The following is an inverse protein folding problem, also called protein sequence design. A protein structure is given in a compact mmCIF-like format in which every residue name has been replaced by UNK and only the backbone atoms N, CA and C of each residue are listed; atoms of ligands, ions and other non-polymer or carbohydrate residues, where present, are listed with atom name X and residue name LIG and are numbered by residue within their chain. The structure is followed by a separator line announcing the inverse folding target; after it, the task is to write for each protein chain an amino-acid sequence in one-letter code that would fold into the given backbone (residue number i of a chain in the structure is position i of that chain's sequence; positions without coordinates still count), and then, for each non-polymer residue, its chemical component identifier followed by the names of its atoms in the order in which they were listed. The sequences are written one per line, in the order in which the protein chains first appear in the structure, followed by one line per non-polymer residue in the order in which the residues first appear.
data_IF_566692424708
#
_entry.id   IF_566692424708
#
_cell.length_a   1.000
_cell.length_b   1.000
_cell.length_c   1.000
_cell.angle_alpha   90.00
_cell.angle_beta   90.00
_cell.angle_gamma   90.00
#
_symmetry.space_group_name_H-M   'P 1'
#
loop_
_entity.id
_entity.type
_entity.pdbx_description
1 polymer ?
#
# COMPACT_ATOMS: atom_id res chain seq x y z
N UNK A 1 -7.94 9.37 -21.26
CA UNK A 1 -9.05 8.53 -20.79
C UNK A 1 -9.73 8.67 -19.22
N UNK A 2 -10.56 8.92 -18.85
CA UNK A 2 -11.29 9.29 -17.85
C UNK A 2 -10.45 8.12 -17.04
N UNK A 3 -9.99 8.34 -15.42
CA UNK A 3 -9.46 7.15 -14.70
C UNK A 3 -10.13 5.62 -14.22
N UNK A 4 -11.47 6.08 -14.14
CA UNK A 4 -12.79 5.35 -14.23
C UNK A 4 -12.73 4.31 -15.47
N UNK A 5 -12.21 4.78 -16.36
CA UNK A 5 -12.82 4.35 -17.40
C UNK A 5 -11.31 3.39 -17.76
N UNK A 6 -10.20 3.79 -17.47
CA UNK A 6 -9.00 2.98 -17.37
C UNK A 6 -8.94 2.00 -16.37
N UNK A 7 -9.44 2.30 -15.21
CA UNK A 7 -9.68 1.50 -13.77
C UNK A 7 -11.04 0.07 -14.32
N UNK A 8 -12.19 0.14 -15.09
CA UNK A 8 -12.71 -0.28 -14.89
C UNK A 8 -12.74 -1.03 -16.34
N UNK A 9 -11.66 -0.94 -17.52
CA UNK A 9 -11.27 -1.05 -18.63
C UNK A 9 -10.26 -2.59 -18.62
N UNK A 10 -9.30 -1.97 -17.29
CA UNK A 10 -8.48 -3.05 -16.93
C UNK A 10 -9.20 -4.04 -16.46
N UNK A 11 -9.35 -3.67 -14.78
CA UNK A 11 -10.55 -4.87 -14.29
C UNK A 11 -11.42 -5.09 -14.50
N UNK A 12 -12.09 -4.60 -15.51
CA UNK A 12 -12.68 -5.19 -16.24
C UNK A 12 -12.65 -6.44 -17.05
N UNK A 13 -11.26 -6.35 -17.87
CA UNK A 13 -10.49 -7.41 -18.42
C UNK A 13 -10.48 -8.73 -17.77
N UNK A 14 -9.70 -8.26 -16.59
CA UNK A 14 -8.93 -9.21 -15.69
C UNK A 14 -10.39 -9.55 -14.61
N UNK A 15 -11.26 -9.21 -14.50
CA UNK A 15 -12.84 -10.21 -14.14
C UNK A 15 -13.19 -11.09 -15.15
N UNK A 16 -13.03 -10.46 -16.80
CA UNK A 16 -13.98 -11.22 -17.75
C UNK A 16 -13.06 -12.30 -17.83
N UNK A 17 -11.52 -12.21 -17.94
CA UNK A 17 -10.83 -13.18 -17.95
C UNK A 17 -10.98 -14.59 -16.70
N UNK A 18 -11.31 -13.94 -15.46
CA UNK A 18 -11.70 -14.45 -14.07
C UNK A 18 -12.79 -15.48 -14.39
N UNK A 19 -13.81 -14.98 -15.15
CA UNK A 19 -14.63 -15.48 -15.27
C UNK A 19 -15.22 -16.17 -16.53
N UNK A 20 -14.04 -16.37 -17.89
CA UNK A 20 -13.82 -17.52 -18.25
C UNK A 20 -13.69 -18.64 -17.95
N UNK A 21 -12.49 -18.25 -16.54
CA UNK A 21 -11.61 -19.71 -16.58
C UNK A 21 -12.76 -20.20 -15.35
N UNK A 22 -13.37 -19.47 -14.61
CA UNK A 22 -14.52 -19.81 -13.87
C UNK A 22 -15.75 -20.99 -14.71
N UNK A 23 -15.98 -20.49 -15.54
CA UNK A 23 -16.86 -20.96 -16.94
C UNK A 23 -16.47 -22.35 -17.39
N UNK A 24 -14.90 -22.46 -17.46
CA UNK A 24 -14.39 -23.42 -17.81
C UNK A 24 -14.64 -24.32 -16.86
N UNK A 25 -14.41 -24.38 -15.46
CA UNK A 25 -14.09 -25.51 -14.38
C UNK A 25 -15.63 -25.43 -13.69
N UNK A 26 -16.56 -25.25 -14.61
CA UNK A 26 -18.33 -25.67 -13.99
C UNK A 26 -18.59 -24.58 -12.75
N UNK A 27 -17.79 -24.12 -12.23
CA UNK A 27 -18.33 -22.98 -11.20
C UNK A 27 -19.38 -21.97 -10.95
N UNK A 28 -19.41 -21.77 -12.91
CA UNK A 28 -20.33 -20.50 -12.86
C UNK A 28 -21.10 -20.90 -14.69
N UNK A 29 -21.95 -20.83 -14.92
CA UNK A 29 -22.73 -21.04 -16.17
C UNK A 29 -24.28 -20.53 -16.00
N UNK A 30 -25.02 -20.68 -16.98
CA UNK A 30 -26.40 -20.34 -17.47
C UNK A 30 -27.53 -21.44 -16.60
N UNK A 31 -27.18 -22.60 -15.68
CA UNK A 31 -28.53 -23.13 -15.15
C UNK A 31 -27.87 -23.30 -13.91
N UNK A 32 -29.21 -23.28 -12.43
CA UNK A 32 -28.75 -24.06 -11.20
C UNK A 32 -27.80 -23.31 -10.47
N UNK A 33 -27.16 -23.98 -9.85
CA UNK A 33 -26.05 -23.08 -8.83
C UNK A 33 -25.12 -22.36 -9.52
N UNK A 34 -24.69 -22.22 -10.32
CA UNK A 34 -23.88 -21.59 -11.24
C UNK A 34 -24.58 -20.75 -11.14
N UNK A 35 -25.70 -20.36 -11.96
CA UNK A 35 -26.63 -18.80 -12.61
C UNK A 35 -26.57 -18.46 -11.43
N UNK A 36 -26.97 -19.15 -10.12
CA UNK A 36 -26.92 -18.32 -8.47
C UNK A 36 -25.67 -17.25 -8.58
N UNK A 37 -24.17 -18.10 -8.71
CA UNK A 37 -23.09 -17.45 -8.58
C UNK A 37 -22.67 -16.22 -9.46
N UNK A 38 -23.29 -16.63 -10.52
CA UNK A 38 -23.16 -15.74 -12.11
C UNK A 38 -23.71 -14.47 -11.48
N UNK A 39 -24.91 -14.72 -10.97
CA UNK A 39 -26.21 -13.67 -10.54
C UNK A 39 -25.39 -12.26 -9.71
N UNK A 40 -24.92 -13.70 -8.80
CA UNK A 40 -23.93 -12.84 -7.29
C UNK A 40 -22.80 -12.26 -7.74
N UNK A 41 -22.00 -12.73 -8.43
CA UNK A 41 -20.87 -11.92 -8.79
C UNK A 41 -20.83 -10.47 -10.01
N UNK A 42 -22.11 -10.71 -10.71
CA UNK A 42 -22.32 -9.53 -11.32
C UNK A 42 -23.60 -8.27 -10.96
N UNK A 43 -24.09 -9.10 -9.81
CA UNK A 43 -25.12 -8.27 -8.99
C UNK A 43 -23.83 -7.14 -8.45
N UNK A 44 -23.13 -8.22 -7.75
CA UNK A 44 -22.06 -7.56 -6.72
C UNK A 44 -20.86 -6.57 -7.66
N UNK A 45 -20.50 -6.70 -8.76
CA UNK A 45 -19.64 -5.89 -9.72
C UNK A 45 -20.61 -4.59 -10.27
N UNK A 46 -22.23 -4.45 -10.38
CA UNK A 46 -22.80 -3.63 -11.05
C UNK A 46 -23.10 -2.70 -9.95
N UNK A 47 -23.29 -3.56 -8.60
CA UNK A 47 -23.63 -2.43 -7.55
C UNK A 47 -22.34 -1.51 -6.79
N UNK A 48 -21.09 -2.44 -7.22
CA UNK A 48 -19.74 -1.46 -6.93
C UNK A 48 -19.60 -0.25 -8.05
N UNK A 49 -19.96 -0.70 -9.25
CA UNK A 49 -19.59 -0.31 -10.32
C UNK A 49 -20.87 0.95 -10.64
N UNK A 50 -22.08 1.02 -10.16
CA UNK A 50 -23.19 1.75 -10.07
C UNK A 50 -23.12 3.20 -8.90
N UNK A 51 -21.90 2.76 -7.85
CA UNK A 51 -21.70 3.33 -6.35
C UNK A 51 -20.41 4.51 -7.00
N UNK A 52 -19.39 3.58 -7.51
CA UNK A 52 -17.98 4.69 -7.98
C UNK A 52 -18.77 5.04 -9.14
N UNK A 53 -19.63 4.83 -10.67
CA UNK A 53 -20.17 6.17 -11.25
C UNK A 53 -20.52 7.48 -10.55
N UNK A 54 -21.52 6.83 -9.84
CA UNK A 54 -22.56 7.64 -8.86
C UNK A 54 -21.47 9.01 -8.17
N UNK A 55 -20.64 8.12 -7.55
CA UNK A 55 -19.39 9.09 -7.06
C UNK A 55 -18.57 10.17 -7.90
N UNK A 56 -18.11 9.29 -9.05
CA UNK A 56 -17.67 9.93 -10.22
C UNK A 56 -18.33 10.81 -10.92
N UNK A 57 -19.61 10.77 -11.18
CA UNK A 57 -20.53 12.06 -12.29
C UNK A 57 -21.41 12.21 -11.14
N UNK A 58 -21.89 12.36 -10.12
CA UNK A 58 -22.84 13.05 -9.10
C UNK A 58 -22.44 14.47 -8.93
N UNK A 59 -23.13 15.94 -9.56
CA UNK A 59 -22.90 17.14 -9.23
C UNK A 59 -22.26 17.34 -7.92
N UNK A 60 -20.57 17.23 -7.93
CA UNK A 60 -20.02 17.94 -6.74
C UNK A 60 -20.83 19.30 -6.38
N UNK A 61 -20.92 20.21 -5.32
CA UNK A 61 -20.92 21.02 -4.58
C UNK A 61 -19.74 21.64 -4.34
N UNK A 62 -18.82 22.00 -5.53
CA UNK A 62 -17.55 22.61 -5.41
C UNK A 62 -17.77 23.97 -4.35
N UNK A 63 -17.65 24.26 -2.81
CA UNK A 63 -16.98 25.28 -2.33
C UNK A 63 -16.34 26.21 -3.27
N UNK A 64 -16.24 27.61 -3.24
CA UNK A 64 -15.71 28.57 -3.64
C UNK A 64 -14.78 28.65 -3.69
N UNK A 65 -13.85 28.04 -4.74
CA UNK A 65 -12.42 28.16 -4.20
C UNK A 65 -12.00 29.50 -3.76
N UNK A 66 -10.87 29.61 -2.96
CA UNK A 66 -10.53 30.32 -2.04
C UNK A 66 -9.07 30.67 -2.94
N UNK A 67 -9.12 31.62 -3.59
CA UNK A 67 -7.51 31.28 -4.55
C UNK A 67 -6.72 31.66 -3.59
N UNK A 68 -5.74 31.10 -3.51
CA UNK A 68 -4.18 31.75 -2.36
C UNK A 68 -3.78 32.64 -3.23
N UNK A 69 -3.58 34.48 -2.24
CA UNK A 69 -3.28 35.49 -2.86
C UNK A 69 -2.08 35.65 -2.53
N UNK A 70 -1.53 34.48 -1.84
CA UNK A 70 0.21 34.53 -1.78
C UNK A 70 0.90 34.67 -3.15
N UNK A 71 1.85 34.90 -3.31
CA UNK A 71 3.24 35.17 -4.18
C UNK A 71 3.67 33.97 -4.36
N UNK A 72 3.52 33.09 -4.41
CA UNK A 72 3.93 31.92 -4.36
C UNK A 72 5.45 32.12 -5.51
N UNK A 73 6.80 32.51 -4.97
CA UNK A 73 7.95 32.53 -5.36
C UNK A 73 8.34 31.09 -5.25
N UNK A 74 8.91 30.35 -6.12
CA UNK A 74 9.34 29.51 -5.92
C UNK A 74 10.98 29.11 -5.79
N UNK A 75 10.87 30.11 -4.40
CA UNK A 75 12.80 29.81 -4.25
C UNK A 75 12.95 28.35 -3.79
N UNK A 76 13.45 27.55 -4.59
CA UNK A 76 14.29 26.55 -4.76
C UNK A 76 15.71 26.80 -3.56
N UNK A 77 15.09 26.49 -1.94
CA UNK A 77 16.38 26.88 -1.01
C UNK A 77 16.11 25.11 -0.89
N UNK A 78 17.59 25.24 -1.33
CA UNK A 78 18.26 23.80 -1.14
C UNK A 78 18.30 24.25 0.82
N UNK A 79 17.63 22.48 0.70
CA UNK A 79 17.95 22.68 2.72
C UNK A 79 18.87 23.28 3.62
N UNK A 80 18.69 24.21 4.86
CA UNK A 80 19.04 24.25 5.83
C UNK A 80 20.39 23.25 6.26
N UNK A 81 21.57 23.56 6.59
CA UNK A 81 22.44 22.63 7.20
C UNK A 81 21.64 21.75 8.24
N UNK A 82 20.55 22.39 8.97
CA UNK A 82 19.77 21.42 9.76
C UNK A 82 19.51 20.39 9.40
N UNK A 83 18.97 21.02 7.75
CA UNK A 83 17.77 19.78 7.48
C UNK A 83 18.27 18.36 7.01
N UNK A 84 19.95 18.95 6.49
CA UNK A 84 20.93 17.47 6.11
C UNK A 84 21.38 16.78 7.34
N UNK A 85 21.78 17.58 8.71
CA UNK A 85 21.81 17.12 9.74
C UNK A 85 20.61 16.31 10.27
N UNK A 86 19.15 16.33 9.96
CA UNK A 86 18.05 15.79 10.49
C UNK A 86 17.94 14.58 9.72
N UNK A 87 18.22 14.67 8.26
CA UNK A 87 17.77 13.72 7.35
C UNK A 87 19.10 13.01 7.39
N UNK A 88 20.53 12.90 7.59
CA UNK A 88 20.78 11.88 7.99
C UNK A 88 21.33 11.19 9.29
N UNK A 89 20.63 11.90 10.24
CA UNK A 89 20.91 11.15 11.13
C UNK A 89 19.73 10.55 11.60
N UNK A 90 17.87 10.66 10.69
CA UNK A 90 17.12 10.03 10.09
C UNK A 90 17.59 8.71 9.68
N UNK A 91 18.68 8.40 8.83
CA UNK A 91 19.03 7.39 8.10
C UNK A 91 20.04 6.65 8.78
N UNK A 92 20.94 6.91 9.55
CA UNK A 92 21.71 6.79 10.56
C UNK A 92 20.76 5.76 11.65
N UNK A 93 19.62 6.70 12.46
CA UNK A 93 18.90 5.95 13.30
C UNK A 93 18.34 4.96 12.54
N UNK A 94 17.29 4.40 11.59
CA UNK A 94 17.28 3.62 10.65
C UNK A 94 17.92 2.46 10.84
N UNK A 95 18.99 2.97 10.22
CA UNK A 95 20.25 1.82 10.41
C UNK A 95 20.50 0.95 11.64
N UNK A 96 20.91 2.00 12.56
CA UNK A 96 21.05 1.72 14.10
C UNK A 96 19.41 0.46 14.63
N UNK A 97 18.41 1.02 14.32
CA UNK A 97 17.48 0.00 14.69
C UNK A 97 17.24 -0.82 13.84
N UNK A 98 17.55 -0.77 12.48
CA UNK A 98 17.51 -2.20 11.67
C UNK A 98 18.63 -3.32 11.78
N UNK A 99 20.07 -2.77 11.81
CA UNK A 99 21.13 -3.36 12.49
C UNK A 99 21.12 -3.98 14.36
N UNK A 100 20.37 -3.51 15.09
CA UNK A 100 20.34 -3.94 16.59
C UNK A 100 19.53 -4.89 16.54
N UNK A 101 18.32 -5.20 15.72
CA UNK A 101 17.08 -6.32 15.42
C UNK A 101 16.95 -7.08 14.65
N UNK A 102 18.35 -6.91 13.48
CA UNK A 102 19.15 -7.75 12.76
C UNK A 102 19.76 -9.06 13.51
N UNK A 103 20.66 -8.58 14.55
CA UNK A 103 21.30 -9.47 15.18
C UNK A 103 20.37 -10.96 15.78
N UNK A 104 19.14 -10.57 15.97
CA UNK A 104 18.32 -11.82 16.32
C UNK A 104 17.59 -12.94 15.60
N UNK A 105 17.85 -12.45 13.93
CA UNK A 105 17.38 -13.34 13.04
C UNK A 105 18.85 -14.67 12.84
N UNK A 106 18.74 -15.46 14.22
CA UNK A 106 19.18 -16.90 13.38
C UNK A 106 18.91 -18.15 12.62
N UNK A 107 17.57 -17.76 12.24
CA UNK A 107 16.61 -19.28 11.94
C UNK A 107 15.51 -18.60 11.03
N UNK A 108 15.58 -19.36 9.78
CA UNK A 108 14.44 -19.02 8.89
C UNK A 108 13.10 -19.13 9.52
N UNK A 109 12.85 -19.34 10.25
CA UNK A 109 11.61 -19.02 11.25
C UNK A 109 11.59 -17.26 11.78
N UNK A 110 12.96 -17.48 12.32
CA UNK A 110 13.07 -15.88 13.06
C UNK A 110 13.19 -14.95 11.84
N UNK A 111 13.61 -15.07 10.15
CA UNK A 111 14.15 -14.70 9.30
C UNK A 111 12.47 -13.66 8.93
N UNK A 112 11.66 -15.05 8.28
CA UNK A 112 10.16 -14.76 7.75
C UNK A 112 9.37 -14.40 8.84
N UNK A 113 8.88 -14.91 10.11
CA UNK A 113 7.90 -15.06 10.83
C UNK A 113 8.39 -13.75 12.50
N UNK A 114 9.26 -13.58 12.35
CA UNK A 114 10.22 -13.17 13.53
C UNK A 114 10.09 -13.89 14.73
N UNK A 115 9.83 -14.66 14.53
CA UNK A 115 9.90 -15.47 15.61
C UNK A 115 8.74 -15.91 16.35
N UNK A 116 7.77 -14.85 15.99
CA UNK A 116 6.19 -14.82 16.51
C UNK A 116 6.25 -14.19 17.52
N UNK A 117 7.45 -13.54 18.22
CA UNK A 117 7.53 -12.86 19.21
C UNK A 117 6.68 -11.33 19.32
N UNK A 118 5.91 -10.89 18.47
CA UNK A 118 5.56 -9.72 18.23
C UNK A 118 4.56 -9.83 18.95
N UNK A 119 3.63 -9.00 20.05
CA UNK A 119 2.33 -9.13 20.33
C UNK A 119 1.76 -8.57 19.17
N UNK A 120 0.06 -8.99 19.18
CA UNK A 120 -0.58 -8.81 18.14
C UNK A 120 -0.69 -7.00 17.75
N UNK A 121 -0.73 -6.09 18.70
CA UNK A 121 -0.66 -4.81 18.49
C UNK A 121 0.70 -4.25 17.41
N UNK A 122 1.59 -4.84 17.60
CA UNK A 122 2.80 -4.49 16.76
C UNK A 122 2.76 -4.62 15.77
N UNK A 123 2.00 -6.11 15.36
CA UNK A 123 1.98 -7.06 14.07
C UNK A 123 0.47 -5.91 13.42
N UNK A 124 -0.58 -5.61 14.02
CA UNK A 124 -1.28 -4.68 13.20
C UNK A 124 -0.96 -3.39 12.82
N UNK A 125 0.09 -2.62 14.05
CA UNK A 125 1.04 -1.10 13.01
C UNK A 125 1.62 -1.33 12.17
N UNK A 126 2.68 -2.67 12.34
CA UNK A 126 3.27 -2.77 10.93
C UNK A 126 2.27 -3.25 9.63
N UNK A 127 1.70 -4.09 10.13
CA UNK A 127 0.57 -3.66 9.04
C UNK A 127 0.22 -2.42 8.35
N UNK A 128 -0.45 -2.04 9.00
CA UNK A 128 -1.21 -0.31 8.60
C UNK A 128 -0.07 0.35 8.21
N UNK A 129 1.67 0.47 8.45
CA UNK A 129 2.46 1.13 8.35
C UNK A 129 2.81 0.89 6.94
N UNK A 130 2.57 -0.71 6.86
CA UNK A 130 3.32 -1.46 5.40
C UNK A 130 2.30 -0.51 3.93
N UNK A 131 1.24 -0.63 4.24
CA UNK A 131 0.03 -0.08 3.54
C UNK A 131 0.68 1.37 3.32
N UNK A 132 0.77 2.40 4.05
CA UNK A 132 0.83 3.98 4.16
C UNK A 132 2.50 4.15 3.35
N UNK A 133 2.79 4.26 2.26
CA UNK A 133 4.45 4.20 1.64
C UNK A 133 4.27 5.97 1.05
N UNK A 134 5.15 6.00 0.73
CA UNK A 134 5.68 7.29 0.04
C UNK A 134 4.31 8.21 -1.03
N UNK A 135 4.53 7.40 -2.14
CA UNK A 135 3.40 7.51 -2.71
C UNK A 135 1.95 7.70 -2.11
N UNK A 136 1.56 7.24 -1.27
CA UNK A 136 0.33 7.39 -0.51
C UNK A 136 0.47 9.14 -0.25
N UNK A 137 1.46 9.24 0.36
CA UNK A 137 1.64 10.56 1.02
C UNK A 137 1.18 11.91 0.17
N UNK A 138 2.28 11.77 -0.91
CA UNK A 138 2.11 12.47 -2.26
C UNK A 138 0.95 12.52 -2.89
N UNK A 139 0.36 11.22 -3.37
CA UNK A 139 -0.98 11.54 -3.80
C UNK A 139 -2.07 12.03 -2.49
N UNK A 140 -2.18 11.63 -1.66
CA UNK A 140 -3.19 12.42 -0.26
C UNK A 140 -2.94 13.78 -0.06
N UNK A 141 -1.51 14.05 0.02
CA UNK A 141 -1.10 15.62 0.25
C UNK A 141 -1.68 16.30 -1.41
N UNK A 142 -1.79 15.95 -2.49
CA UNK A 142 -2.61 16.64 -3.50
C UNK A 142 -3.54 16.59 -3.46
N UNK A 143 -4.92 15.43 -2.92
CA UNK A 143 -6.04 15.09 -2.88
C UNK A 143 -6.52 16.01 -2.04
N UNK A 144 -5.92 16.06 -0.52
CA UNK A 144 -6.02 16.96 0.57
C UNK A 144 -5.94 18.80 0.66
N UNK A 145 -5.08 19.13 -0.64
CA UNK A 145 -5.06 20.61 -1.03
C UNK A 145 -6.07 21.02 -1.67
N UNK A 146 -6.57 19.76 -2.99
CA UNK A 146 -7.52 20.16 -4.01
C UNK A 146 -8.77 20.58 -3.58
N UNK A 147 -9.27 19.30 -2.56
CA UNK A 147 -10.70 19.06 -2.54
C UNK A 147 -10.58 18.99 -0.75
N UNK A 148 -9.88 19.69 0.00
CA UNK A 148 -9.94 19.96 1.73
C UNK A 148 -10.05 18.78 2.48
N UNK A 149 -10.91 18.33 3.33
CA UNK A 149 -11.47 17.71 4.45
C UNK A 149 -12.09 16.24 3.47
N UNK A 150 -13.19 16.26 2.31
CA UNK A 150 -13.72 15.71 1.61
C UNK A 150 -12.79 14.29 1.06
N UNK A 151 -11.46 14.55 0.72
CA UNK A 151 -10.14 13.70 0.81
C UNK A 151 -10.55 12.25 1.57
N UNK A 152 -10.67 12.84 2.73
CA UNK A 152 -10.96 11.91 3.88
C UNK A 152 -11.44 10.61 3.45
N UNK A 153 -12.64 10.51 2.56
CA UNK A 153 -13.59 9.72 2.02
C UNK A 153 -13.13 8.38 1.67
N UNK A 154 -11.63 8.88 1.30
CA UNK A 154 -11.09 7.58 0.14
C UNK A 154 -10.17 6.92 0.88
N UNK A 155 -10.18 7.38 2.32
CA UNK A 155 -9.41 6.23 3.25
C UNK A 155 -10.92 5.39 4.16
N UNK A 156 -12.03 5.97 4.07
CA UNK A 156 -13.06 5.56 4.64
C UNK A 156 -13.73 4.20 3.85
N UNK A 157 -13.39 4.13 2.89
CA UNK A 157 -13.97 2.76 2.18
C UNK A 157 -12.86 1.68 2.62
N UNK A 158 -11.85 1.77 3.15
CA UNK A 158 -10.95 0.62 3.29
C UNK A 158 -11.35 -0.09 5.08
N UNK A 159 -12.21 0.96 5.78
CA UNK A 159 -12.61 0.27 6.68
C UNK A 159 -14.04 -0.50 6.86
N UNK A 160 -14.59 -0.55 5.30
CA UNK A 160 -15.69 -0.95 5.23
C UNK A 160 -14.99 -2.93 4.82
N UNK A 161 -13.87 -2.82 4.12
CA UNK A 161 -13.33 -4.43 4.08
C UNK A 161 -12.38 -4.77 5.30
N UNK A 162 -12.22 -3.85 6.19
CA UNK A 162 -11.61 -4.60 7.36
C UNK A 162 -12.42 -5.56 8.19
N UNK A 163 -13.51 -5.73 8.57
CA UNK A 163 -14.49 -6.54 8.74
C UNK A 163 -14.38 -7.79 8.03
N UNK A 164 -14.59 -7.84 6.83
CA UNK A 164 -14.53 -8.63 6.03
C UNK A 164 -13.13 -9.48 6.54
N UNK A 165 -12.06 -8.59 6.08
CA UNK A 165 -10.56 -9.41 6.48
C UNK A 165 -10.27 -9.86 7.39
N UNK A 166 -10.71 -9.32 8.84
CA UNK A 166 -10.41 -9.92 10.35
C UNK A 166 -11.73 -10.86 10.83
N UNK A 167 -12.97 -10.79 10.07
CA UNK A 167 -13.82 -12.03 10.20
C UNK A 167 -13.81 -12.91 9.58
N UNK A 168 -13.52 -12.75 7.90
CA UNK A 168 -13.39 -13.41 7.00
C UNK A 168 -11.76 -14.51 6.59
N UNK A 169 -11.18 -13.28 6.25
CA UNK A 169 -9.86 -13.99 5.57
C UNK A 169 -8.61 -14.36 6.72
N UNK A 170 -9.00 -13.42 8.01
CA UNK A 170 -7.75 -13.89 8.88
C UNK A 170 -7.91 -15.45 9.54
N UNK A 171 -9.08 -15.58 10.34
CA UNK A 171 -9.65 -17.26 10.70
C UNK A 171 -9.08 -18.12 9.66
N UNK A 172 -9.61 -17.85 7.99
CA UNK A 172 -8.81 -18.38 7.32
C UNK A 172 -7.34 -18.92 7.27
N UNK A 173 -6.72 -17.77 7.39
CA UNK A 173 -5.13 -18.18 7.68
C UNK A 173 -4.53 -18.47 8.40
N UNK A 174 -5.27 -18.12 9.80
CA UNK A 174 -4.27 -18.68 10.69
C UNK A 174 -4.72 -20.30 10.50
N UNK A 175 -6.20 -20.67 10.78
CA UNK A 175 -6.15 -22.36 11.22
C UNK A 175 -5.94 -22.80 9.98
N UNK A 176 -5.76 -22.05 8.74
CA UNK A 176 -4.75 -23.23 7.80
C UNK A 176 -3.26 -23.75 7.92
N UNK A 177 -2.81 -22.80 8.31
CA UNK A 177 -1.24 -22.99 9.19
C UNK A 177 -0.33 -22.70 7.91
N UNK A 178 -0.71 -21.81 6.86
CA UNK A 178 -0.12 -21.56 5.83
C UNK A 178 0.77 -20.39 5.84
N UNK A 179 2.06 -20.59 5.06
CA UNK A 179 2.69 -19.59 5.40
C UNK A 179 2.91 -18.30 4.09
N UNK A 180 2.29 -18.45 2.86
CA UNK A 180 1.87 -17.47 2.22
C UNK A 180 0.50 -17.75 1.48
N UNK A 181 0.37 -16.34 0.88
CA UNK A 181 -0.88 -16.42 0.02
C UNK A 181 -0.87 -17.87 -1.21
N UNK A 182 0.13 -17.52 -2.32
CA UNK A 182 0.00 -18.72 -3.09
C UNK A 182 0.09 -19.81 -2.69
N UNK A 183 0.57 -20.48 -0.97
CA UNK A 183 0.15 -21.95 -0.76
C UNK A 183 -1.23 -21.73 -0.73
N UNK A 184 -1.98 -20.96 -0.15
CA UNK A 184 -3.42 -21.51 0.08
C UNK A 184 -4.02 -21.28 -1.50
N UNK A 185 -3.71 -20.74 -2.37
CA UNK A 185 -4.21 -21.10 -3.85
C UNK A 185 -3.94 -22.59 -4.14
N UNK A 186 -2.58 -22.84 -3.90
CA UNK A 186 -2.45 -24.45 -4.61
C UNK A 186 -2.98 -25.34 -3.97
N UNK A 187 -2.80 -25.16 -1.94
CA UNK A 187 -4.00 -25.80 -1.85
C UNK A 187 -5.46 -25.95 -1.82
N UNK A 188 -6.13 -24.95 -2.76
CA UNK A 188 -7.19 -24.44 -2.89
C UNK A 188 -7.78 -24.77 -4.43
N UNK A 189 -6.60 -24.91 -5.21
CA UNK A 189 -7.06 -24.93 -6.52
C UNK A 189 -6.10 -26.36 -7.30
N UNK A 190 -4.65 -25.75 -7.77
CA UNK A 190 -3.87 -26.57 -8.39
C UNK A 190 -2.55 -25.89 -8.12
N UNK A 191 -1.47 -26.91 -8.38
CA UNK A 191 0.19 -25.84 -8.52
C UNK A 191 0.35 -25.37 -9.99
N UNK A 192 -0.82 -25.00 -10.89
CA UNK A 192 -0.78 -24.25 -11.56
C UNK A 192 -1.36 -23.00 -11.37
N UNK A 193 -2.24 -23.12 -10.43
CA UNK A 193 -2.79 -21.79 -10.23
C UNK A 193 -1.79 -21.11 -8.74
N UNK A 194 -1.23 -21.80 -8.33
CA UNK A 194 -0.24 -21.23 -7.24
C UNK A 194 0.90 -19.83 -8.21
N UNK A 195 1.62 -21.07 -9.46
CA UNK A 195 2.37 -20.44 -10.67
C UNK A 195 1.74 -18.90 -10.75
N UNK A 196 0.98 -18.91 -11.38
CA UNK A 196 0.08 -17.92 -11.61
C UNK A 196 -0.07 -16.68 -10.74
N UNK A 197 -0.59 -17.43 -9.52
CA UNK A 197 -0.57 -16.78 -8.43
C UNK A 197 0.54 -15.71 -8.22
N UNK A 198 1.46 -16.40 -8.06
CA UNK A 198 3.14 -15.87 -7.97
C UNK A 198 3.68 -14.95 -8.46
N UNK A 199 3.28 -15.25 -10.27
CA UNK A 199 3.58 -14.31 -11.32
C UNK A 199 3.21 -13.13 -10.95
N UNK A 200 1.88 -13.30 -10.88
CA UNK A 200 1.13 -11.81 -10.58
C UNK A 200 1.08 -10.97 -9.36
N UNK A 201 1.66 -11.41 -8.61
CA UNK A 201 2.29 -10.91 -7.05
C UNK A 201 3.84 -10.38 -7.00
N UNK A 202 4.40 -11.10 -7.61
CA UNK A 202 5.59 -10.84 -7.96
C UNK A 202 5.87 -9.26 -8.86
N UNK A 203 4.73 -9.74 -10.10
CA UNK A 203 4.61 -8.10 -11.15
C UNK A 203 4.05 -7.11 -10.03
N UNK A 204 2.88 -7.15 -9.38
CA UNK A 204 2.72 -5.90 -8.56
C UNK A 204 3.54 -5.56 -7.49
N UNK A 205 4.22 -6.35 -6.75
CA UNK A 205 5.13 -6.12 -5.84
C UNK A 205 6.38 -5.20 -6.77
N UNK A 206 6.92 -6.12 -8.05
CA UNK A 206 7.96 -4.96 -8.59
C UNK A 206 7.22 -3.32 -9.04
N UNK A 207 6.25 -3.53 -9.13
CA UNK A 207 5.66 -1.86 -9.56
C UNK A 207 5.34 -1.26 -8.40
N UNK A 208 4.82 -1.63 -7.21
CA UNK A 208 4.23 -1.04 -6.19
C UNK A 208 5.58 -0.57 -5.80
N UNK A 209 6.57 -1.18 -5.31
CA UNK A 209 8.11 -0.90 -4.92
C UNK A 209 8.61 0.34 -6.18
N UNK A 210 8.66 -0.30 -7.10
CA UNK A 210 8.88 1.10 -7.59
C UNK A 210 8.34 2.83 -7.68
N UNK A 211 7.27 2.21 -7.89
CA UNK A 211 6.40 3.82 -7.74
C UNK A 211 6.82 4.65 -6.11
N UNK A 212 7.17 3.52 -5.36
CA UNK A 212 7.47 3.83 -3.74
C UNK A 212 8.75 4.44 -4.41
N UNK A 213 9.80 3.91 -4.66
CA UNK A 213 11.18 4.78 -4.88
C UNK A 213 10.72 5.30 -5.61
N UNK A 214 10.26 5.57 -6.72
CA UNK A 214 10.62 6.72 -7.45
C UNK A 214 9.59 8.26 -6.48
N UNK A 215 8.70 8.20 -5.90
CA UNK A 215 7.99 9.22 -5.25
C UNK A 215 9.03 9.60 -4.02
N UNK A 216 9.62 8.47 -3.60
CA UNK A 216 11.00 8.49 -2.31
C UNK A 216 12.04 9.66 -3.23
N UNK A 217 12.54 9.30 -4.55
CA UNK A 217 13.43 10.08 -5.23
C UNK A 217 13.01 11.39 -5.57
N UNK A 218 11.89 11.36 -5.60
CA UNK A 218 11.20 13.20 -6.29
C UNK A 218 11.16 13.85 -4.83
N UNK A 219 10.88 13.14 -3.33
CA UNK A 219 10.95 14.11 -1.95
C UNK A 219 11.98 14.24 -2.03
N UNK A 220 13.16 13.53 -2.25
CA UNK A 220 14.74 13.62 -2.34
C UNK A 220 15.11 15.23 -2.86
N UNK A 221 14.75 14.96 -4.64
CA UNK A 221 14.98 16.04 -5.34
C UNK A 221 14.71 17.03 -4.93
N UNK A 222 13.70 17.42 -3.93
CA UNK A 222 12.75 18.87 -4.34
C UNK A 222 13.77 18.98 -3.10
N UNK A 223 14.33 18.63 -1.85
CA UNK A 223 15.23 18.68 -0.81
C UNK A 223 16.49 19.11 -0.92
N UNK A 224 17.01 18.04 -1.56
CA UNK A 224 18.95 18.04 -1.96
C UNK A 224 19.29 18.39 -3.24
N UNK A 225 18.03 18.52 -4.01
CA UNK A 225 18.54 18.92 -5.27
C UNK A 225 19.04 17.94 -6.40
N UNK A 226 19.17 16.87 -5.80
CA UNK A 226 19.64 15.67 -6.82
C UNK A 226 19.15 14.82 -7.13
N UNK A 227 19.50 14.52 -8.65
CA UNK A 227 18.73 13.47 -9.60
C UNK A 227 17.79 12.23 -8.87
N UNK A 228 16.78 12.39 -9.41
CA UNK A 228 15.48 11.70 -8.98
C UNK A 228 16.13 10.37 -8.72
N UNK A 229 17.15 9.86 -10.24
CA UNK A 229 17.29 8.47 -10.31
C UNK A 229 18.43 7.93 -8.96
N UNK A 230 19.00 8.90 -9.06
CA UNK A 230 20.50 8.45 -8.08
C UNK A 230 19.77 8.77 -6.55
N UNK A 231 18.94 9.85 -6.39
CA UNK A 231 18.22 9.61 -5.32
C UNK A 231 16.99 8.15 -4.90
N UNK A 232 16.74 7.41 -5.71
CA UNK A 232 15.98 6.45 -5.82
C UNK A 232 17.24 5.14 -5.57
N UNK A 233 18.07 5.27 -6.08
CA UNK A 233 19.23 3.99 -5.91
C UNK A 233 19.94 4.25 -4.86
N UNK A 234 20.27 5.82 -4.32
CA UNK A 234 20.62 5.82 -2.70
C UNK A 234 19.79 5.13 -1.62
N UNK A 235 18.06 5.66 -1.50
CA UNK A 235 17.22 4.71 -0.78
C UNK A 235 17.04 3.61 -0.74
N UNK A 236 17.47 2.96 -2.32
CA UNK A 236 16.74 1.52 -2.07
C UNK A 236 17.89 0.62 -1.82
N UNK A 237 19.23 1.36 -1.70
CA UNK A 237 20.84 0.95 -1.51
C UNK A 237 20.61 0.35 0.26
N UNK A 238 20.10 2.21 0.59
CA UNK A 238 19.67 1.73 2.29
C UNK A 238 19.04 1.07 2.51
N UNK A 239 17.35 0.72 1.93
CA UNK A 239 16.58 -0.09 2.60
C UNK A 239 17.13 -1.65 1.97
N UNK A 240 17.49 -2.04 1.26
CA UNK A 240 17.94 -3.43 0.72
C UNK A 240 19.23 -3.88 1.80
N UNK A 241 19.83 -2.85 2.28
CA UNK A 241 21.01 -3.68 3.17
C UNK A 241 20.30 -3.62 4.56
N UNK A 242 19.41 -2.77 4.82
CA UNK A 242 18.93 -3.14 6.88
C UNK A 242 18.16 -4.58 6.40
N UNK A 243 17.01 -4.65 5.59
CA UNK A 243 15.73 -5.45 4.94
C UNK A 243 16.60 -6.93 5.08
N UNK A 244 17.90 -6.76 4.24
CA UNK A 244 18.84 -8.06 3.76
C UNK A 244 19.58 -8.60 5.21
N UNK A 245 19.62 -7.46 6.27
CA UNK A 245 20.24 -8.18 7.31
C UNK A 245 19.61 -8.41 7.74
N UNK A 246 18.29 -7.54 8.23
CA UNK A 246 17.42 -7.83 9.37
C UNK A 246 15.76 -8.75 9.99
N UNK A 247 15.68 -9.14 8.39
CA UNK A 247 14.46 -9.98 8.08
C UNK A 247 13.33 -9.34 8.54
N UNK A 248 11.77 -10.01 8.32
CA UNK A 248 11.30 -9.51 8.86
C UNK A 248 10.93 -9.24 10.57
N UNK A 249 11.42 -9.04 11.55
CA UNK A 249 11.59 -8.50 12.74
C UNK A 249 12.32 -7.32 12.77
N UNK A 250 13.72 -6.83 12.21
CA UNK A 250 13.73 -5.70 11.58
C UNK A 250 12.67 -4.77 11.01
N UNK A 251 11.79 -5.35 9.83
CA UNK A 251 11.15 -4.49 9.31
C UNK A 251 9.92 -3.87 10.13
N UNK A 252 9.70 -4.93 10.88
CA UNK A 252 8.30 -4.57 11.96
C UNK A 252 8.78 -3.43 13.02
N UNK A 253 10.26 -3.44 13.46
CA UNK A 253 10.25 -2.71 14.70
C UNK A 253 10.94 -1.22 13.32
N UNK A 254 11.19 -1.10 12.32
CA UNK A 254 11.92 0.06 12.10
C UNK A 254 10.68 0.80 10.99
N UNK A 255 8.98 -0.12 10.23
CA UNK A 255 7.85 0.61 10.71
C UNK A 255 7.32 0.66 11.51
N UNK A 256 7.72 0.36 12.95
CA UNK A 256 6.89 1.16 14.65
C UNK A 256 7.50 2.29 14.61
N UNK A 257 9.07 2.79 14.44
CA UNK A 257 9.48 4.01 14.13
C UNK A 257 9.26 4.94 13.69
N UNK A 258 9.44 4.29 12.00
CA UNK A 258 8.50 5.31 11.01
C UNK A 258 7.14 5.88 11.23
N UNK A 259 6.01 5.06 11.51
CA UNK A 259 4.88 5.12 11.64
C UNK A 259 4.83 6.32 12.53
N UNK A 260 5.40 5.66 13.66
CA UNK A 260 5.46 7.24 15.21
C UNK A 260 6.24 8.26 14.72
N UNK A 261 7.03 8.14 13.88
CA UNK A 261 7.78 9.49 13.59
C UNK A 261 6.40 10.17 12.46
N UNK A 262 5.71 9.62 11.51
CA UNK A 262 5.29 10.21 11.03
C UNK A 262 3.58 10.83 11.66
N UNK A 263 3.40 9.88 12.35
CA UNK A 263 2.01 10.28 13.03
C UNK A 263 2.45 11.54 14.02
N UNK A 264 3.17 11.46 14.83
CA UNK A 264 4.46 12.52 15.21
C UNK A 264 4.32 13.78 14.34
N UNK A 265 4.76 14.20 13.39
CA UNK A 265 5.03 15.31 11.94
C UNK A 265 3.60 15.64 11.92
N UNK A 266 2.66 14.37 11.18
CA UNK A 266 1.49 14.77 10.97
C UNK A 266 0.47 15.42 12.05
N UNK A 267 0.25 15.18 13.12
CA UNK A 267 0.16 16.07 14.21
C UNK A 267 0.81 17.29 14.39
N UNK A 268 2.42 17.27 14.68
CA UNK A 268 3.00 18.88 14.90
C UNK A 268 2.25 19.67 13.32
N UNK A 269 2.68 19.06 12.27
CA UNK A 269 2.14 19.83 11.43
C UNK A 269 0.76 20.55 11.69
N UNK A 270 -0.23 19.53 12.10
CA UNK A 270 -1.44 20.49 12.23
C UNK A 270 -1.98 21.37 13.49
N UNK A 271 -1.20 20.57 14.27
CA UNK A 271 -1.00 21.75 15.37
C UNK A 271 -0.40 23.47 14.59
N UNK A 272 0.61 23.28 13.96
CA UNK A 272 1.22 24.35 13.82
C UNK A 272 0.36 24.95 12.38
N UNK A 273 -0.15 24.62 11.73
CA UNK A 273 -1.01 25.38 10.63
C UNK A 273 -0.49 24.77 9.40
#
# INVERSE_FOLDING_TARGET
MDAFTYQYVIGGAVFVVGLICAARRGYVGFRGKGLAALVGLLAGLGVFAGIQAYLEYAPMREAPAVAFEGEFSPRKVLGTWVDFAVIGGYFLCLLLVGTVFSRNAKSVNDYFFAGRRFGWVMIAFSLISTTVGSYSFVKYGEVGYAYGFSSTLAYFNDWFWLPLLIFGWLPILYFSRITSIPEFFERRFDRSVRLCATVILLMYLLGYVGINLFTMGKALNALVGWPVLTASIGVACVTAIYVTAGGQSSVIMTDLFQGVLLLGAGLLILYLG
#
